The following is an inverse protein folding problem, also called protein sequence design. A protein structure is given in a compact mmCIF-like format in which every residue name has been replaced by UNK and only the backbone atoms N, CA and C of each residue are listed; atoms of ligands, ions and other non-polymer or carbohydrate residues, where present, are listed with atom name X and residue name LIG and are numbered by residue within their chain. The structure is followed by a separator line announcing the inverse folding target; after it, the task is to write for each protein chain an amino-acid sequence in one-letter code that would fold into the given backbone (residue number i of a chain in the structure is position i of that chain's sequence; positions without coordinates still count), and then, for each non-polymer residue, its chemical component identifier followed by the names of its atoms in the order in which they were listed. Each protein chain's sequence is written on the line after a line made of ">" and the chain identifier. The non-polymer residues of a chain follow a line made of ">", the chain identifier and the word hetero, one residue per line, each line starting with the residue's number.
data_IF_857896096854
#
_entry.id   IF_857896096854
#
_cell.length_a   1.000
_cell.length_b   1.000
_cell.length_c   1.000
_cell.angle_alpha   90.00
_cell.angle_beta   90.00
_cell.angle_gamma   90.00
#
_symmetry.space_group_name_H-M   'P 1'
#
loop_
_entity.id
_entity.type
_entity.pdbx_description
1 polymer ?
#
# COMPACT_ATOMS: atom_id res chain seq x y z
N UNK A 1 1.31 -14.60 30.18
CA UNK A 1 2.54 -14.70 29.14
C UNK A 1 3.64 -14.02 29.90
N UNK A 2 5.22 -14.10 29.41
CA UNK A 2 5.85 -13.29 30.18
C UNK A 2 6.71 -12.59 29.37
N UNK A 3 6.88 -10.96 29.52
CA UNK A 3 6.72 -9.92 28.96
C UNK A 3 8.65 -10.14 28.56
N UNK A 4 9.04 -10.66 27.42
CA UNK A 4 10.35 -10.75 27.75
C UNK A 4 11.22 -10.88 26.09
N UNK A 5 10.04 -10.78 25.12
CA UNK A 5 10.46 -10.43 23.70
C UNK A 5 10.86 -9.01 23.17
N UNK A 6 11.91 -7.92 24.00
CA UNK A 6 12.23 -7.12 23.52
C UNK A 6 13.13 -7.38 22.09
N UNK A 7 12.18 -7.30 21.08
CA UNK A 7 13.43 -8.01 19.98
C UNK A 7 13.80 -6.32 19.17
N UNK A 8 14.84 -6.12 19.13
CA UNK A 8 16.01 -4.73 18.40
C UNK A 8 15.11 -4.73 17.01
N UNK A 9 14.52 -3.37 17.45
CA UNK A 9 14.17 -2.78 16.49
C UNK A 9 15.70 -1.88 15.19
N UNK A 10 15.74 -2.98 14.21
CA UNK A 10 16.49 -1.55 13.15
C UNK A 10 15.81 -1.50 11.85
N UNK A 11 15.47 -0.36 12.28
CA UNK A 11 14.84 0.51 11.48
C UNK A 11 15.33 1.33 10.50
N UNK A 12 16.29 0.76 8.90
CA UNK A 12 17.29 1.45 8.22
C UNK A 12 16.43 2.10 7.30
N UNK A 13 16.40 3.32 7.85
CA UNK A 13 15.64 4.39 6.93
C UNK A 13 16.76 5.15 6.38
N UNK A 14 16.92 5.21 5.16
CA UNK A 14 17.73 5.70 3.83
C UNK A 14 17.35 7.05 3.65
N UNK A 15 17.54 8.15 4.31
CA UNK A 15 17.21 9.35 4.17
C UNK A 15 17.92 9.84 3.02
N UNK A 16 17.81 10.32 2.05
CA UNK A 16 18.21 11.38 0.93
C UNK A 16 17.32 12.31 0.89
N UNK A 17 17.65 13.38 2.06
CA UNK A 17 16.86 14.90 1.56
C UNK A 17 18.24 15.53 0.89
N UNK A 18 18.07 15.97 -0.36
CA UNK A 18 18.47 17.56 -0.55
C UNK A 18 16.98 18.42 -1.33
N UNK A 19 17.03 19.32 -0.59
CA UNK A 19 16.26 20.51 -0.22
C UNK A 19 17.14 21.59 -1.66
N UNK A 20 16.65 22.29 -2.49
CA UNK A 20 15.63 23.47 -1.84
C UNK A 20 15.04 24.27 -2.86
N UNK A 21 13.84 24.53 -2.15
CA UNK A 21 13.05 25.68 -3.11
C UNK A 21 12.13 26.20 -1.58
N UNK A 22 12.25 27.15 -1.14
CA UNK A 22 11.85 28.56 -1.71
C UNK A 22 9.98 29.01 -1.23
N UNK A 23 10.50 30.03 0.26
CA UNK A 23 9.62 30.49 0.55
C UNK A 23 8.58 31.29 0.59
N UNK A 24 7.67 32.17 1.27
CA UNK A 24 6.50 33.04 1.23
C UNK A 24 4.79 31.73 1.02
N UNK A 25 4.20 32.23 2.53
CA UNK A 25 3.80 33.64 3.10
C UNK A 25 2.26 34.06 3.44
N UNK A 26 2.06 33.38 4.48
CA UNK A 26 0.81 34.65 5.02
C UNK A 26 -0.66 34.71 4.87
N UNK A 27 -1.61 34.08 6.08
CA UNK A 27 -2.78 34.90 6.50
C UNK A 27 -4.49 34.59 5.65
N UNK A 28 -4.62 33.81 6.73
CA UNK A 28 -5.94 34.07 7.25
C UNK A 28 -7.42 34.36 7.06
N UNK A 29 -8.70 33.34 7.49
CA UNK A 29 -9.18 33.89 8.13
C UNK A 29 -10.59 33.73 6.98
N UNK A 30 -11.49 32.80 8.02
CA UNK A 30 -13.07 33.34 8.63
C UNK A 30 -14.17 32.68 7.72
N UNK A 31 -14.60 31.99 8.67
CA UNK A 31 -15.70 31.31 9.05
C UNK A 31 -17.27 31.62 8.43
N UNK A 32 -18.06 30.97 7.81
CA UNK A 32 -19.96 30.71 8.17
C UNK A 32 -20.16 29.63 8.03
N UNK A 33 -20.96 29.24 9.00
CA UNK A 33 -22.05 28.46 9.51
C UNK A 33 -23.35 28.60 9.86
N UNK A 34 -24.19 27.60 8.95
CA UNK A 34 -25.56 28.27 9.10
C UNK A 34 -26.12 26.87 8.07
N UNK A 35 -26.25 25.16 8.65
CA UNK A 35 -27.63 24.48 9.36
C UNK A 35 -29.14 24.94 8.21
N UNK A 36 -29.06 23.53 7.98
CA UNK A 36 -30.65 23.18 8.36
C UNK A 36 -30.53 21.63 7.44
N UNK A 37 -31.13 20.70 8.02
CA UNK A 37 -32.24 19.47 8.17
C UNK A 37 -32.52 18.76 6.94
N UNK A 38 -32.63 17.36 7.17
CA UNK A 38 -33.44 16.50 6.80
C UNK A 38 -33.05 14.94 5.65
N UNK A 39 -32.85 14.21 6.07
CA UNK A 39 -33.68 12.95 6.24
C UNK A 39 -33.95 12.67 4.34
N UNK A 40 -33.26 11.10 4.23
CA UNK A 40 -33.95 9.91 4.02
C UNK A 40 -32.87 8.58 3.49
N UNK A 41 -33.06 7.89 4.21
CA UNK A 41 -32.79 6.32 3.85
C UNK A 41 -33.15 6.10 2.35
N UNK A 42 -32.24 4.90 1.72
CA UNK A 42 -32.50 3.72 1.25
C UNK A 42 -31.51 3.43 0.37
N UNK A 43 -30.71 2.57 0.36
CA UNK A 43 -30.43 1.18 -0.30
C UNK A 43 -29.90 1.43 -1.80
N UNK A 44 -28.30 0.87 -1.81
CA UNK A 44 -28.24 0.00 -2.41
C UNK A 44 -28.94 -0.33 -3.98
N UNK A 45 -28.41 0.23 -5.09
CA UNK A 45 -28.36 -1.36 -6.68
C UNK A 45 -26.99 -0.43 -7.44
N UNK A 46 -26.41 -1.07 -7.57
CA UNK A 46 -25.01 -1.26 -8.30
C UNK A 46 -25.69 -0.87 -9.45
N UNK A 47 -24.90 -0.23 -11.04
CA UNK A 47 -24.42 -0.09 -12.15
C UNK A 47 -23.20 0.37 -12.06
N UNK A 48 -22.19 -0.50 -12.94
CA UNK A 48 -20.98 0.18 -13.65
C UNK A 48 -21.24 0.83 -14.67
N UNK A 49 -20.64 1.65 -14.83
CA UNK A 49 -20.38 2.47 -16.70
C UNK A 49 -21.00 4.30 -16.52
N UNK A 50 -20.72 4.61 -15.84
CA UNK A 50 -20.42 6.34 -15.63
C UNK A 50 -18.77 6.97 -15.24
N UNK A 51 -18.43 6.46 -14.36
CA UNK A 51 -17.53 7.58 -13.73
C UNK A 51 -16.08 7.78 -13.83
N UNK A 52 -15.70 7.50 -14.47
CA UNK A 52 -13.80 8.05 -15.25
C UNK A 52 -14.13 9.53 -15.49
N UNK A 53 -15.19 10.10 -15.44
CA UNK A 53 -14.80 11.59 -15.42
C UNK A 53 -14.69 12.25 -14.09
N UNK A 54 -15.79 11.31 -13.27
CA UNK A 54 -15.94 11.96 -12.15
C UNK A 54 -14.94 11.29 -11.02
N UNK A 55 -14.04 10.32 -11.56
CA UNK A 55 -12.78 9.66 -10.37
C UNK A 55 -12.35 10.98 -9.81
N UNK A 56 -11.85 11.03 -8.81
CA UNK A 56 -10.91 12.40 -8.32
C UNK A 56 -9.69 12.26 -8.35
N UNK A 57 -8.85 13.52 -8.85
CA UNK A 57 -7.34 13.30 -9.33
C UNK A 57 -6.92 12.07 -7.97
N UNK A 58 -6.90 12.76 -7.17
CA UNK A 58 -5.95 11.46 -6.63
C UNK A 58 -6.37 9.99 -6.29
N UNK A 59 -7.31 9.68 -6.33
CA UNK A 59 -7.63 8.53 -6.95
C UNK A 59 -7.02 7.86 -8.01
N UNK A 60 -7.06 8.51 -8.96
CA UNK A 60 -5.87 8.28 -10.25
C UNK A 60 -4.21 8.20 -9.78
N UNK A 61 -4.25 9.46 -8.94
CA UNK A 61 -2.58 8.94 -8.69
C UNK A 61 -2.82 8.26 -7.67
N UNK A 62 -3.33 7.86 -6.60
CA UNK A 62 -2.95 6.40 -5.87
C UNK A 62 -3.26 5.58 -6.96
N UNK A 63 -4.17 4.73 -7.73
CA UNK A 63 -4.37 3.85 -8.66
C UNK A 63 -2.54 3.63 -9.58
N UNK A 64 -2.27 4.77 -9.73
CA UNK A 64 -0.76 4.55 -10.84
C UNK A 64 -0.04 4.76 -10.05
N UNK A 65 0.62 4.55 -8.68
CA UNK A 65 1.59 4.66 -7.46
C UNK A 65 1.47 2.95 -7.21
N UNK A 66 0.03 3.05 -7.03
CA UNK A 66 -0.10 1.36 -6.53
C UNK A 66 0.74 -0.10 -7.68
N UNK A 67 0.09 0.16 -8.89
CA UNK A 67 0.61 -0.22 -10.13
C UNK A 67 2.16 -0.18 -10.50
N UNK A 68 2.84 1.05 -10.05
CA UNK A 68 4.06 1.24 -10.00
C UNK A 68 5.13 -0.26 -9.12
N UNK A 69 4.01 0.33 -7.51
CA UNK A 69 4.56 -0.90 -6.98
C UNK A 69 4.56 -2.07 -6.79
N UNK A 70 3.52 -2.26 -7.49
CA UNK A 70 3.38 -3.61 -8.01
C UNK A 70 4.41 -3.91 -9.01
N UNK A 71 4.80 -3.37 -10.18
CA UNK A 71 5.48 -3.39 -11.37
C UNK A 71 7.09 -3.77 -10.76
N UNK A 72 7.68 -2.70 -10.01
CA UNK A 72 8.70 -2.16 -9.95
C UNK A 72 9.49 -3.20 -9.00
N UNK A 73 8.35 -3.18 -7.36
CA UNK A 73 8.65 -3.08 -6.13
C UNK A 73 8.63 -4.81 -6.00
N UNK A 74 7.39 -5.08 -6.65
CA UNK A 74 6.49 -6.75 -6.35
C UNK A 74 6.44 -6.59 -5.45
N UNK A 75 5.42 -5.75 -5.06
CA UNK A 75 4.84 -5.79 -3.14
C UNK A 75 3.25 -6.81 -3.19
N UNK A 76 2.91 -6.72 -2.42
CA UNK A 76 1.85 -7.50 -1.59
C UNK A 76 0.95 -6.41 -2.06
N UNK A 77 -0.86 -7.11 -2.07
CA UNK A 77 -1.56 -6.02 -2.21
C UNK A 77 -2.12 -5.26 -0.96
N UNK A 78 -1.55 -6.04 0.50
CA UNK A 78 -1.46 -5.60 1.36
C UNK A 78 -0.75 -4.21 1.92
N UNK A 79 0.91 -4.91 1.46
CA UNK A 79 2.20 -4.09 1.07
C UNK A 79 2.06 -2.49 0.71
N UNK A 80 1.09 -2.78 -0.64
CA UNK A 80 0.91 -1.40 -1.28
C UNK A 80 -0.08 -0.37 -0.85
N UNK A 81 -1.22 -1.24 0.25
CA UNK A 81 -2.12 -0.31 0.62
C UNK A 81 -1.21 0.20 1.87
N UNK A 82 -0.68 0.12 2.30
CA UNK A 82 0.24 0.41 3.77
C UNK A 82 1.07 1.54 3.13
N UNK A 83 1.74 0.99 2.29
CA UNK A 83 1.94 2.27 1.68
C UNK A 83 2.15 3.50 1.02
N UNK A 84 0.91 3.06 0.57
CA UNK A 84 -0.34 4.10 -0.20
C UNK A 84 -0.47 5.18 1.38
N UNK A 85 -0.96 4.69 1.87
CA UNK A 85 -1.41 5.18 3.16
C UNK A 85 -0.45 5.82 4.25
N UNK A 86 0.67 5.19 4.33
CA UNK A 86 2.00 5.78 5.27
C UNK A 86 2.26 6.79 5.69
N UNK A 87 2.33 7.70 6.89
CA UNK A 87 2.64 8.82 7.20
C UNK A 87 4.35 9.09 6.41
N UNK A 88 4.55 8.23 6.15
CA UNK A 88 6.57 8.23 5.79
C UNK A 88 6.38 7.96 3.97
N UNK A 89 4.88 7.44 3.32
CA UNK A 89 5.15 6.89 2.20
C UNK A 89 4.19 7.68 1.48
N UNK A 90 3.26 7.08 0.72
CA UNK A 90 2.70 8.45 -0.35
C UNK A 90 1.50 9.28 0.36
N UNK A 91 1.14 8.96 1.46
CA UNK A 91 0.29 9.92 2.68
C UNK A 91 -1.19 10.14 2.03
N UNK A 92 -1.43 8.98 0.91
CA UNK A 92 -3.04 9.27 0.23
C UNK A 92 -4.05 8.62 1.25
N UNK A 93 -5.10 9.72 1.03
CA UNK A 93 -6.44 9.01 1.86
C UNK A 93 -6.75 7.37 1.31
N UNK A 94 -7.20 6.88 2.80
CA UNK A 94 -7.40 5.83 3.36
C UNK A 94 -8.71 5.18 2.06
N UNK A 95 -9.26 5.98 1.28
CA UNK A 95 -10.39 5.90 0.88
C UNK A 95 -10.04 5.57 -1.29
N UNK A 96 -8.93 6.99 -1.46
CA UNK A 96 -7.69 6.91 -2.50
C UNK A 96 -7.15 5.56 -2.64
N UNK A 97 -6.66 5.30 -1.42
CA UNK A 97 -5.89 3.87 -1.35
C UNK A 97 -6.60 2.73 -2.15
N UNK A 98 -7.52 2.44 -1.04
CA UNK A 98 -8.97 1.66 -1.16
C UNK A 98 -9.09 1.19 -2.46
N UNK A 99 -9.26 2.50 -3.24
CA UNK A 99 -9.97 2.95 -4.71
C UNK A 99 -8.92 1.98 -5.26
N UNK A 100 -7.03 2.56 -5.49
CA UNK A 100 -6.78 2.09 -5.74
C UNK A 100 -6.16 0.31 -5.75
N UNK A 101 -6.48 0.15 -4.77
CA UNK A 101 -6.11 -1.54 -4.22
C UNK A 101 -7.47 -2.32 -5.26
N UNK A 102 -8.61 -1.83 -4.98
CA UNK A 102 -9.83 -2.18 -5.49
C UNK A 102 -10.24 -2.08 -7.42
N UNK A 103 -9.16 -1.55 -7.97
CA UNK A 103 -9.23 -0.97 -9.17
C UNK A 103 -8.03 -1.41 -10.12
N UNK A 104 -7.05 -1.83 -9.03
CA UNK A 104 -5.81 -2.11 -9.62
C UNK A 104 -6.05 -3.62 -10.02
N UNK A 105 -5.44 -4.23 -11.47
CA UNK A 105 -4.83 -5.77 -11.76
C UNK A 105 -3.41 -6.00 -12.06
N UNK A 106 -3.38 -6.98 -11.03
CA UNK A 106 -1.92 -7.69 -10.94
C UNK A 106 -1.59 -8.92 -10.79
N UNK A 107 -0.32 -9.35 -11.18
CA UNK A 107 -0.35 -10.92 -10.98
C UNK A 107 0.49 -11.09 -9.43
N UNK A 108 -0.44 -11.43 -8.01
CA UNK A 108 -0.04 -11.62 -7.05
C UNK A 108 0.72 -12.50 -7.05
N UNK A 109 0.70 -13.76 -7.39
CA UNK A 109 1.30 -15.00 -7.25
C UNK A 109 2.69 -14.21 -8.13
N UNK A 110 3.16 -13.67 -8.92
CA UNK A 110 3.81 -13.62 -9.88
C UNK A 110 5.13 -12.47 -8.97
N UNK A 111 4.08 -11.45 -8.14
CA UNK A 111 4.76 -10.52 -7.31
C UNK A 111 6.05 -11.35 -6.42
N UNK A 112 5.10 -12.54 -5.70
CA UNK A 112 5.18 -13.15 -4.36
C UNK A 112 6.40 -13.91 -5.05
N UNK A 113 6.71 -14.83 -6.14
CA UNK A 113 7.67 -15.70 -6.59
C UNK A 113 8.81 -14.08 -7.42
N UNK A 114 8.30 -12.89 -7.47
CA UNK A 114 9.79 -12.50 -7.41
C UNK A 114 10.17 -11.70 -6.58
N UNK A 115 9.56 -11.55 -5.28
CA UNK A 115 10.26 -11.43 -3.90
C UNK A 115 10.97 -12.75 -3.40
N UNK A 116 10.59 -13.80 -3.49
CA UNK A 116 10.91 -14.99 -3.26
C UNK A 116 12.56 -15.42 -3.79
N UNK A 117 12.29 -14.96 -5.11
CA UNK A 117 13.83 -15.07 -5.85
C UNK A 117 14.96 -13.84 -5.57
N UNK A 118 14.42 -12.60 -5.25
CA UNK A 118 15.22 -11.86 -4.72
C UNK A 118 16.12 -12.38 -3.21
N UNK A 119 14.76 -12.87 -2.24
CA UNK A 119 15.63 -12.84 -1.39
C UNK A 119 16.54 -14.42 -1.34
N UNK A 120 16.46 -15.27 -2.31
CA UNK A 120 16.86 -16.30 -2.59
C UNK A 120 18.56 -15.88 -2.83
N UNK A 121 18.30 -15.38 -4.48
CA UNK A 121 19.89 -14.54 -4.98
C UNK A 121 20.34 -13.79 -3.70
N UNK A 122 19.84 -12.63 -3.63
CA UNK A 122 20.72 -11.46 -2.39
C UNK A 122 21.01 -12.08 -1.35
N UNK A 123 20.19 -12.61 -0.52
CA UNK A 123 20.22 -13.44 1.04
C UNK A 123 20.36 -14.42 0.89
N UNK A 124 20.53 -15.47 0.01
CA UNK A 124 20.83 -16.72 0.20
C UNK A 124 20.16 -17.39 1.12
N UNK A 125 18.79 -17.08 1.32
CA UNK A 125 18.23 -17.47 2.50
C UNK A 125 17.54 -18.63 1.78
N UNK A 126 16.78 -20.13 2.87
CA UNK A 126 16.39 -21.40 2.66
C UNK A 126 14.65 -20.63 2.08
N UNK A 127 14.01 -21.84 1.20
CA UNK A 127 12.82 -21.89 1.20
C UNK A 127 11.35 -21.38 2.35
N UNK A 128 11.91 -22.14 3.73
CA UNK A 128 11.10 -21.69 4.80
C UNK A 128 11.21 -20.69 4.85
N UNK A 129 12.36 -19.82 5.04
CA UNK A 129 12.72 -18.76 5.50
C UNK A 129 12.08 -17.46 4.64
N UNK A 130 12.11 -18.04 3.50
CA UNK A 130 11.37 -16.52 2.39
C UNK A 130 10.32 -16.68 2.66
N UNK A 131 9.38 -17.96 2.78
CA UNK A 131 7.84 -18.32 3.10
C UNK A 131 7.40 -17.37 4.13
N UNK A 132 8.00 -17.62 5.46
CA UNK A 132 8.07 -16.91 6.50
C UNK A 132 7.88 -15.29 6.46
N UNK A 133 8.71 -15.15 5.48
CA UNK A 133 9.43 -13.75 5.57
C UNK A 133 8.28 -12.81 4.47
N UNK A 134 7.87 -13.93 3.38
CA UNK A 134 6.57 -13.45 2.53
C UNK A 134 4.92 -13.26 3.15
N UNK A 135 5.08 -14.13 4.21
CA UNK A 135 3.83 -13.51 4.84
C UNK A 135 3.56 -12.70 6.28
N UNK A 136 4.99 -12.18 6.75
CA UNK A 136 5.16 -11.67 7.71
C UNK A 136 4.38 -10.15 7.72
N UNK A 137 3.96 -9.98 8.63
CA UNK A 137 3.13 -8.60 9.16
C UNK A 137 3.98 -7.52 9.02
N UNK A 138 5.36 -8.13 9.64
CA UNK A 138 6.66 -6.95 9.40
C UNK A 138 7.20 -7.21 8.10
N UNK A 139 6.63 -7.97 7.11
CA UNK A 139 8.14 -8.44 6.23
C UNK A 139 6.72 -7.98 4.92
N UNK A 140 6.45 -8.90 3.99
CA UNK A 140 5.83 -8.57 2.83
C UNK A 140 4.33 -8.44 2.80
N UNK A 141 4.03 -9.28 3.70
CA UNK A 141 2.13 -9.44 3.89
C UNK A 141 1.24 -9.99 2.58
N UNK A 142 2.50 -11.09 1.68
CA UNK A 142 1.72 -11.57 0.64
C UNK A 142 0.73 -12.41 2.01
N UNK A 143 -0.43 -12.94 1.27
CA UNK A 143 -0.77 -14.50 1.44
C UNK A 143 -0.85 -15.00 1.53
N UNK A 144 -0.92 -16.35 2.56
CA UNK A 144 -0.09 -17.96 2.69
C UNK A 144 -0.28 -18.63 1.35
N UNK A 145 -1.06 -18.44 0.64
CA UNK A 145 -1.28 -18.91 -0.79
C UNK A 145 -0.46 -18.85 -1.95
N UNK A 146 -0.41 -17.08 -2.09
CA UNK A 146 0.85 -16.49 -2.62
C UNK A 146 2.06 -16.91 -2.67
N UNK A 147 2.23 -16.75 -0.92
CA UNK A 147 3.22 -17.52 -0.74
C UNK A 147 3.90 -18.75 -0.96
N UNK A 148 3.03 -19.51 -1.13
CA UNK A 148 2.98 -20.83 -0.98
C UNK A 148 3.21 -21.44 -3.06
N UNK A 149 2.50 -20.53 -3.36
CA UNK A 149 3.02 -20.34 -4.90
C UNK A 149 4.06 -20.09 -4.90
N UNK A 150 4.85 -18.83 -4.62
CA UNK A 150 6.52 -18.84 -4.53
C UNK A 150 7.45 -20.02 -4.70
N UNK A 151 6.92 -20.41 -3.08
CA UNK A 151 7.73 -21.42 -2.50
C UNK A 151 7.85 -22.62 -3.56
N UNK A 152 6.59 -23.06 -4.07
CA UNK A 152 6.53 -24.09 -4.96
C UNK A 152 7.06 -23.92 -6.43
N UNK A 153 7.50 -22.73 -6.78
CA UNK A 153 7.91 -22.11 -8.22
C UNK A 153 9.24 -21.70 -7.74
N UNK A 154 10.22 -21.59 -6.69
CA UNK A 154 11.37 -21.31 -6.56
C UNK A 154 12.58 -22.94 -6.78
N UNK A 155 13.39 -22.84 -7.49
CA UNK A 155 14.61 -23.60 -8.01
C UNK A 155 15.01 -24.21 -6.50
#
# INVERSE_FOLDING_TARGET
>A
MPKWVKILLIVIVIIVVIGIFGSTGNDSNENNKSNRENTSEVQSNGTTTSTEDSVPTEYKNALKKAESYSETMHMSKQGIYDQLTSEYGEQFSADAAQYAIDNMEADWNANALAKAKSYQETMNMSKQAIYDQLISEYGEKFTPEEAQYAINNLD
#
